data_IF_447301458313
#
_entry.id   IF_447301458313
#
_cell.length_a   1.000
_cell.length_b   1.000
_cell.length_c   1.000
_cell.angle_alpha   90.00
_cell.angle_beta   90.00
_cell.angle_gamma   90.00
#
_symmetry.space_group_name_H-M   'P 1'
#
loop_
_entity.id
_entity.type
_entity.pdbx_description
1 polymer ?
#
# COMPACT_ATOMS: atom_id res chain seq x y z
N UNK A 1 -30.53 78.10 -34.30
CA UNK A 1 -31.75 77.95 -33.49
C UNK A 1 -31.42 78.41 -31.99
N UNK A 2 -31.22 79.31 -31.79
CA UNK A 2 -31.65 80.01 -30.65
C UNK A 2 -32.62 80.61 -30.23
N UNK A 3 -33.70 80.47 -29.20
CA UNK A 3 -33.05 81.38 -27.83
C UNK A 3 -33.26 80.88 -26.21
N UNK A 4 -32.24 80.93 -25.22
CA UNK A 4 -32.42 81.99 -24.29
C UNK A 4 -32.88 81.39 -23.37
N UNK A 5 -32.50 81.41 -21.90
CA UNK A 5 -32.78 82.12 -20.76
C UNK A 5 -31.62 81.91 -19.85
N UNK A 6 -31.06 82.28 -19.14
CA UNK A 6 -31.34 83.82 -18.29
C UNK A 6 -31.71 83.34 -17.07
N UNK A 7 -31.24 83.43 -15.81
CA UNK A 7 -31.03 84.65 -15.28
C UNK A 7 -30.59 84.38 -13.72
N UNK A 8 -29.33 85.05 -12.84
CA UNK A 8 -28.75 85.62 -12.27
C UNK A 8 -29.27 84.87 -10.91
N UNK A 9 -28.67 85.46 -9.74
CA UNK A 9 -27.58 86.91 -8.96
C UNK A 9 -26.82 86.02 -7.92
N UNK A 10 -25.37 86.17 -7.84
CA UNK A 10 -25.00 87.30 -7.09
C UNK A 10 -25.28 87.12 -5.30
N UNK A 11 -24.41 86.98 -4.66
CA UNK A 11 -23.41 88.61 -3.87
C UNK A 11 -22.10 87.60 -2.88
N UNK A 12 -21.75 88.59 -2.88
CA UNK A 12 -20.96 88.94 -1.13
C UNK A 12 -20.85 88.30 -0.22
N UNK A 13 -19.34 87.49 -0.50
CA UNK A 13 -18.34 88.13 0.85
C UNK A 13 -18.66 88.54 1.66
N UNK A 14 -17.54 88.25 2.84
CA UNK A 14 -16.84 88.60 3.82
C UNK A 14 -15.69 88.58 4.61
N UNK A 15 -14.69 88.40 4.39
CA UNK A 15 -13.44 88.21 5.18
C UNK A 15 -14.07 88.37 6.77
N UNK A 16 -14.37 87.62 7.77
CA UNK A 16 -13.85 88.33 8.83
C UNK A 16 -13.05 87.09 10.24
N UNK A 17 -11.84 87.28 10.65
CA UNK A 17 -10.92 86.86 11.06
C UNK A 17 -11.84 86.77 12.48
N UNK A 18 -11.60 85.69 13.20
CA UNK A 18 -11.13 85.20 14.89
C UNK A 18 -10.93 84.11 15.42
N UNK A 19 -9.88 83.71 16.04
CA UNK A 19 -9.34 83.15 16.58
C UNK A 19 -9.12 81.53 16.71
N UNK A 20 -7.75 81.26 16.75
CA UNK A 20 -7.90 79.66 16.94
C UNK A 20 -8.33 79.21 18.26
N UNK A 21 -9.17 78.23 18.46
CA UNK A 21 -9.32 77.42 19.49
C UNK A 21 -9.68 75.95 18.98
N UNK A 22 -8.74 75.33 19.21
CA UNK A 22 -8.72 73.85 18.71
C UNK A 22 -9.47 72.73 19.58
N UNK A 23 -10.44 72.21 19.38
CA UNK A 23 -11.77 71.28 19.63
C UNK A 23 -12.58 70.80 18.39
N UNK A 24 -12.67 69.21 18.32
CA UNK A 24 -12.32 68.53 17.28
C UNK A 24 -13.61 68.52 16.39
N UNK A 25 -12.93 68.60 14.70
CA UNK A 25 -14.18 68.56 13.89
C UNK A 25 -14.55 66.67 13.95
N UNK A 26 -15.28 66.31 14.34
CA UNK A 26 -15.78 64.55 14.23
C UNK A 26 -15.45 64.32 12.61
N UNK A 27 -14.79 64.06 12.27
CA UNK A 27 -14.74 63.13 11.13
C UNK A 27 -15.55 62.03 11.40
N UNK A 28 -16.85 61.63 10.89
CA UNK A 28 -17.39 60.33 10.65
C UNK A 28 -16.13 59.54 10.07
N UNK A 29 -14.91 58.73 10.86
CA UNK A 29 -14.11 57.52 10.25
C UNK A 29 -15.42 57.14 9.68
N UNK A 30 -15.81 56.89 8.28
CA UNK A 30 -16.18 55.54 7.60
C UNK A 30 -15.09 54.40 8.40
N UNK A 31 -15.90 53.31 9.26
CA UNK A 31 -15.37 52.25 10.15
C UNK A 31 -14.59 51.27 8.94
N UNK A 32 -13.65 51.66 8.57
CA UNK A 32 -12.64 50.42 7.69
C UNK A 32 -12.94 49.25 8.76
N UNK A 33 -13.98 48.49 8.28
CA UNK A 33 -14.31 46.92 8.74
C UNK A 33 -12.50 46.38 8.63
N UNK A 34 -11.71 46.50 9.54
CA UNK A 34 -10.69 45.60 9.54
C UNK A 34 -11.74 44.37 9.56
N UNK A 35 -11.27 43.60 8.67
CA UNK A 35 -11.66 42.07 9.16
C UNK A 35 -11.21 41.86 10.40
N UNK A 36 -11.67 41.74 11.47
CA UNK A 36 -10.91 41.52 12.82
C UNK A 36 -11.37 40.25 13.09
N UNK A 37 -10.50 39.48 12.74
CA UNK A 37 -9.92 38.19 12.78
C UNK A 37 -9.64 37.76 14.63
N UNK A 38 -10.58 37.50 15.15
CA UNK A 38 -10.12 36.98 16.93
C UNK A 38 -8.43 37.05 16.89
N UNK A 39 -7.81 37.11 18.10
CA UNK A 39 -6.83 36.53 18.74
C UNK A 39 -6.27 35.23 18.28
N UNK A 40 -7.28 34.25 18.37
CA UNK A 40 -7.33 32.87 17.99
C UNK A 40 -7.52 32.34 16.63
N UNK A 41 -8.33 32.96 16.02
CA UNK A 41 -8.32 33.03 14.33
C UNK A 41 -6.95 33.26 13.76
N UNK A 42 -6.62 34.27 14.38
CA UNK A 42 -5.00 34.62 13.95
C UNK A 42 -3.79 33.65 13.96
N UNK A 43 -4.01 33.07 15.44
CA UNK A 43 -2.88 32.12 15.74
C UNK A 43 -3.27 31.27 15.08
N UNK A 44 -4.46 30.73 14.81
CA UNK A 44 -4.82 29.17 14.07
C UNK A 44 -4.43 29.64 12.67
N UNK A 45 -4.81 30.99 11.71
CA UNK A 45 -4.26 31.37 10.99
C UNK A 45 -2.24 31.22 10.54
N UNK A 46 -1.66 32.09 11.61
CA UNK A 46 -0.56 31.83 11.49
C UNK A 46 0.29 30.27 11.33
N UNK A 47 -0.30 29.39 12.85
CA UNK A 47 -0.16 28.20 12.85
C UNK A 47 -0.06 27.48 11.54
N UNK A 48 -1.80 26.99 10.89
CA UNK A 48 -1.99 26.40 10.18
C UNK A 48 -0.99 26.88 8.33
N UNK A 49 -0.36 27.75 8.32
CA UNK A 49 0.25 28.64 7.52
C UNK A 49 1.41 27.51 6.45
N UNK A 50 1.77 26.55 7.58
CA UNK A 50 3.09 25.44 6.73
C UNK A 50 1.57 23.96 6.16
N UNK A 51 1.04 23.96 6.22
CA UNK A 51 -0.15 23.35 6.08
C UNK A 51 -1.15 23.65 5.12
N UNK A 52 -1.07 23.65 3.98
CA UNK A 52 -2.32 24.09 2.79
C UNK A 52 -3.64 23.88 3.48
N UNK A 53 -3.87 22.30 3.62
CA UNK A 53 -5.12 22.05 3.56
C UNK A 53 -5.62 22.29 5.07
N UNK A 54 -4.86 22.14 5.72
CA UNK A 54 -5.38 22.79 7.27
C UNK A 54 -5.42 24.06 7.02
N UNK A 55 -5.01 24.88 6.32
CA UNK A 55 -5.03 26.31 6.64
C UNK A 55 -6.19 26.98 5.81
N UNK A 56 -6.60 25.81 4.98
CA UNK A 56 -7.85 25.84 3.88
C UNK A 56 -9.29 25.61 4.69
N UNK A 57 -8.79 24.54 5.30
CA UNK A 57 -10.31 24.12 6.28
C UNK A 57 -10.86 24.96 7.10
N UNK A 58 -9.62 25.61 8.24
CA UNK A 58 -9.94 26.96 8.98
C UNK A 58 -10.59 27.85 8.60
N UNK A 59 -9.85 28.23 7.57
CA UNK A 59 -10.45 29.43 6.58
C UNK A 59 -11.78 29.25 6.38
N UNK A 60 -12.15 28.40 5.74
CA UNK A 60 -13.74 27.84 5.23
C UNK A 60 -15.00 27.68 6.44
N UNK A 61 -14.19 27.15 7.59
CA UNK A 61 -14.95 26.79 8.94
C UNK A 61 -14.71 28.31 9.97
N UNK A 62 -14.36 29.42 9.16
CA UNK A 62 -14.26 30.63 10.18
C UNK A 62 -13.36 30.52 11.51
N UNK A 63 -12.75 29.95 11.54
CA UNK A 63 -11.23 29.54 12.69
C UNK A 63 -12.33 29.07 13.81
N UNK A 64 -13.47 28.74 13.52
CA UNK A 64 -14.27 27.84 14.76
C UNK A 64 -13.63 26.63 15.33
N UNK A 65 -12.85 26.30 16.61
CA UNK A 65 -12.05 25.76 17.24
C UNK A 65 -12.57 23.92 16.89
N UNK A 66 -12.09 22.98 16.60
CA UNK A 66 -12.15 21.76 17.05
C UNK A 66 -12.46 20.97 17.81
N UNK A 67 -10.72 21.30 18.70
CA UNK A 67 -10.21 20.74 19.66
C UNK A 67 -10.32 21.34 20.68
N UNK A 68 -9.67 22.67 20.87
CA UNK A 68 -9.36 23.49 22.23
C UNK A 68 -10.63 24.76 22.97
N UNK A 69 -12.20 24.24 22.10
CA UNK A 69 -13.38 25.29 22.78
C UNK A 69 -13.17 24.26 23.94
N UNK A 70 -14.74 24.56 24.36
CA UNK A 70 -15.38 24.81 26.00
C UNK A 70 -16.19 23.56 25.89
N UNK A 71 -16.62 23.45 24.93
CA UNK A 71 -18.14 22.54 24.39
C UNK A 71 -17.77 20.83 24.81
N UNK A 72 -18.89 20.39 25.10
CA UNK A 72 -19.13 18.54 25.00
C UNK A 72 -18.76 18.51 23.91
N UNK A 73 -18.84 18.98 22.80
CA UNK A 73 -18.71 17.90 21.51
C UNK A 73 -16.94 18.08 21.32
N UNK A 74 -16.46 19.13 21.19
CA UNK A 74 -15.09 19.26 20.96
C UNK A 74 -14.17 18.52 22.17
N UNK A 75 -14.54 18.51 23.58
CA UNK A 75 -14.00 17.46 24.75
C UNK A 75 -13.88 15.82 24.31
N UNK A 76 -15.34 15.57 23.71
CA UNK A 76 -14.97 14.19 22.58
C UNK A 76 -14.81 14.45 21.67
N UNK A 77 -14.32 14.89 20.90
CA UNK A 77 -13.59 14.54 19.66
C UNK A 77 -12.03 14.52 20.44
N UNK A 78 -11.52 15.30 21.32
CA UNK A 78 -10.01 15.58 21.83
C UNK A 78 -9.83 14.21 22.08
N UNK A 79 -10.95 13.90 23.45
CA UNK A 79 -11.00 12.08 23.72
C UNK A 79 -10.90 11.17 23.10
N UNK A 80 -11.65 11.08 21.68
CA UNK A 80 -11.24 10.29 21.09
C UNK A 80 -10.01 10.04 20.14
N UNK A 81 -9.76 10.93 19.61
CA UNK A 81 -8.06 11.60 19.06
C UNK A 81 -6.86 10.73 20.05
N UNK A 82 -7.40 11.24 21.27
CA UNK A 82 -6.19 11.37 22.73
C UNK A 82 -6.11 9.64 22.87
N UNK A 83 -7.01 8.54 22.63
CA UNK A 83 -7.35 7.28 23.03
C UNK A 83 -6.82 6.71 21.64
N UNK A 84 -7.23 7.13 20.50
CA UNK A 84 -6.79 6.38 18.98
C UNK A 84 -5.42 6.30 19.01
N UNK A 85 -4.63 7.55 19.28
CA UNK A 85 -3.08 7.55 19.62
C UNK A 85 -2.84 6.66 20.88
N UNK A 86 -2.98 6.50 21.60
CA UNK A 86 -3.07 5.70 22.92
C UNK A 86 -2.91 3.90 22.24
N UNK A 87 -3.45 4.14 21.29
CA UNK A 87 -3.63 2.20 20.99
C UNK A 87 -3.31 2.39 19.73
N UNK A 88 -2.64 3.79 19.03
CA UNK A 88 -1.97 3.30 17.81
C UNK A 88 -1.26 2.18 17.46
N UNK A 89 -0.23 1.52 18.61
CA UNK A 89 0.60 0.28 19.26
C UNK A 89 -0.10 -0.69 18.35
N UNK A 90 -1.46 -0.85 18.75
CA UNK A 90 -2.08 -1.69 18.84
C UNK A 90 -1.95 -2.32 17.15
N UNK A 91 -2.17 -1.10 16.59
CA UNK A 91 -2.47 -1.24 14.65
C UNK A 91 -0.94 -1.41 13.98
N UNK A 92 0.52 -1.56 14.73
CA UNK A 92 1.41 -1.75 14.64
C UNK A 92 2.11 -0.36 13.80
N UNK A 93 1.23 0.91 14.59
CA UNK A 93 1.97 2.00 13.98
C UNK A 93 3.21 2.38 15.18
N UNK A 94 4.26 3.28 14.64
CA UNK A 94 5.54 3.01 15.40
C UNK A 94 5.03 4.25 16.51
N UNK A 95 5.21 3.44 17.76
CA UNK A 95 5.31 4.34 19.07
C UNK A 95 5.48 5.80 19.08
N UNK A 96 7.01 6.04 18.45
CA UNK A 96 7.53 7.15 18.73
C UNK A 96 6.99 8.42 17.27
N UNK A 97 6.42 7.95 16.67
CA UNK A 97 5.52 8.70 15.10
C UNK A 97 4.36 9.33 16.50
N UNK A 98 4.29 9.18 17.53
CA UNK A 98 3.06 9.09 17.98
C UNK A 98 2.88 10.13 19.66
N UNK A 99 4.67 10.40 20.46
CA UNK A 99 4.94 10.91 21.14
C UNK A 99 4.01 12.05 21.59
N UNK A 100 3.11 12.27 22.21
CA UNK A 100 2.23 13.44 22.88
C UNK A 100 2.78 13.59 23.80
N UNK A 101 3.85 13.62 24.24
CA UNK A 101 4.42 13.79 25.61
C UNK A 101 4.28 15.74 25.75
N UNK A 102 5.02 16.59 24.68
CA UNK A 102 5.08 17.69 24.46
C UNK A 102 4.02 18.39 24.23
N UNK A 103 2.83 17.96 23.35
CA UNK A 103 1.31 18.21 23.46
C UNK A 103 0.60 18.35 24.42
N UNK A 104 0.55 17.32 24.87
CA UNK A 104 0.06 17.23 26.05
C UNK A 104 0.61 18.57 27.34
N UNK A 105 1.75 18.59 27.07
CA UNK A 105 2.52 19.51 27.96
C UNK A 105 2.49 20.95 27.72
N UNK A 106 2.10 21.15 26.20
CA UNK A 106 1.44 22.80 26.04
C UNK A 106 -0.01 22.47 26.33
N UNK A 107 -0.86 21.72 26.12
CA UNK A 107 -2.60 21.78 26.66
C UNK A 107 -2.69 22.01 27.98
N UNK A 108 -1.97 22.17 29.03
CA UNK A 108 -1.60 22.08 30.18
C UNK A 108 -1.32 23.29 30.35
N UNK A 109 -0.79 24.07 29.61
CA UNK A 109 -0.26 25.39 29.99
C UNK A 109 -0.84 26.48 28.78
N UNK A 110 -1.61 26.04 28.85
CA UNK A 110 -2.62 27.28 27.51
C UNK A 110 -2.74 28.60 28.17
N UNK A 111 -2.28 29.85 28.38
CA UNK A 111 -2.66 31.06 28.79
C UNK A 111 -2.80 32.35 27.96
N UNK A 112 -2.82 32.14 26.60
CA UNK A 112 -2.98 32.61 25.65
C UNK A 112 -3.80 32.30 24.24
N UNK A 113 -4.32 33.14 23.57
CA UNK A 113 -5.38 32.65 21.91
C UNK A 113 -4.03 32.10 21.42
N UNK A 114 -3.06 32.61 21.54
CA UNK A 114 -1.54 32.22 20.43
C UNK A 114 -1.06 30.72 20.98
N UNK A 115 -1.13 30.45 22.12
CA UNK A 115 -0.65 29.27 22.34
C UNK A 115 -1.93 28.18 22.39
N UNK A 116 -3.27 28.72 22.48
CA UNK A 116 -4.35 27.66 22.20
C UNK A 116 -4.32 27.57 20.89
N UNK A 117 -4.23 28.35 19.99
CA UNK A 117 -4.42 28.41 18.31
C UNK A 117 -3.30 27.82 17.59
N UNK A 118 -2.03 27.52 18.20
CA UNK A 118 -0.87 26.43 18.06
C UNK A 118 -1.42 24.84 18.68
N UNK A 119 -1.84 24.80 19.37
CA UNK A 119 -2.31 23.31 19.59
C UNK A 119 -3.11 23.18 19.50
N UNK A 120 -4.38 23.77 18.74
CA UNK A 120 -5.12 23.61 17.73
C UNK A 120 -4.94 23.08 16.63
N UNK A 121 -4.36 24.04 15.90
CA UNK A 121 -3.40 23.09 14.75
C UNK A 121 -2.57 21.86 14.85
N UNK A 122 -2.11 21.54 16.20
CA UNK A 122 -1.36 20.63 15.83
C UNK A 122 -2.05 19.44 16.31
N UNK A 123 -3.35 19.41 17.38
CA UNK A 123 -4.02 18.10 17.52
C UNK A 123 -4.55 17.98 15.84
N UNK A 124 -4.78 19.42 15.13
CA UNK A 124 -5.54 18.95 13.96
C UNK A 124 -4.25 18.10 12.60
N UNK A 125 -3.17 18.48 12.94
CA UNK A 125 -2.42 17.73 12.12
C UNK A 125 -1.67 16.17 12.95
N UNK A 126 -2.23 15.94 14.33
CA UNK A 126 -2.26 15.10 15.12
C UNK A 126 -3.38 13.66 14.02
N UNK A 127 -4.37 14.42 13.71
CA UNK A 127 -5.48 13.22 13.67
C UNK A 127 -5.27 13.38 12.20
N UNK A 128 -5.12 14.14 11.29
CA UNK A 128 -4.89 13.99 9.90
C UNK A 128 -3.58 12.87 9.62
N UNK A 129 -2.36 12.92 10.45
CA UNK A 129 -1.77 12.18 10.46
C UNK A 129 -1.86 10.56 10.57
N UNK A 130 -2.57 10.52 12.30
CA UNK A 130 -3.35 9.24 12.37
C UNK A 130 -4.17 9.03 11.41
N UNK A 131 -5.27 9.56 10.64
CA UNK A 131 -6.11 9.16 10.07
C UNK A 131 -5.53 8.69 8.56
N UNK A 132 -4.74 9.48 7.97
CA UNK A 132 -4.02 8.65 6.98
C UNK A 132 -3.23 7.69 6.99
N UNK A 133 -2.08 7.43 8.47
CA UNK A 133 -1.21 6.03 8.56
C UNK A 133 -2.25 5.09 8.63
N UNK A 134 -3.94 5.49 9.69
CA UNK A 134 -4.09 3.67 9.89
C UNK A 134 -4.66 3.44 8.70
N UNK A 135 -5.34 4.37 8.02
CA UNK A 135 -5.82 3.52 6.63
C UNK A 135 -5.45 3.16 5.76
N UNK A 136 -4.25 4.03 5.14
CA UNK A 136 -3.33 4.11 3.76
C UNK A 136 -2.16 3.76 4.06
N UNK A 137 -1.51 3.78 5.58
CA UNK A 137 0.02 3.25 5.78
C UNK A 137 0.61 4.13 5.90
N UNK A 138 1.63 3.95 6.46
CA UNK A 138 2.83 4.85 6.81
C UNK A 138 3.91 5.20 5.71
N UNK A 139 4.09 3.91 5.30
CA UNK A 139 5.30 4.30 3.82
C UNK A 139 4.10 4.27 2.74
N UNK A 140 4.67 5.12 1.39
CA UNK A 140 4.75 4.85 0.13
C UNK A 140 4.72 3.50 -0.49
N UNK A 141 3.92 2.80 -1.10
CA UNK A 141 4.90 1.55 -1.74
C UNK A 141 5.57 1.45 -2.35
N UNK A 142 5.95 2.82 -3.56
CA UNK A 142 6.98 2.70 -4.62
C UNK A 142 8.36 3.61 -4.00
N UNK A 143 8.26 3.94 -2.72
CA UNK A 143 9.36 4.32 -2.27
C UNK A 143 10.38 3.24 -2.23
N UNK A 144 9.92 2.15 -1.81
CA UNK A 144 10.65 0.91 -1.21
C UNK A 144 11.02 0.26 -2.58
N UNK A 145 10.28 -0.27 -2.85
CA UNK A 145 10.54 -0.42 -4.67
C UNK A 145 9.18 -0.13 -6.01
N UNK A 146 10.50 0.51 -6.66
CA UNK A 146 9.58 1.09 -7.55
C UNK A 146 8.28 0.48 -8.30
N UNK A 147 8.55 -1.20 -8.80
CA UNK A 147 7.58 -2.31 -9.24
C UNK A 147 6.34 -2.38 -8.04
N UNK A 148 6.15 -2.02 -7.02
CA UNK A 148 4.99 -1.91 -5.73
C UNK A 148 4.42 -0.30 -6.43
N UNK A 149 3.18 -0.80 -7.42
CA UNK A 149 2.61 0.54 -7.94
C UNK A 149 1.02 0.15 -7.35
N UNK A 150 0.94 -0.06 -5.87
CA UNK A 150 -0.50 0.16 -5.54
C UNK A 150 -0.63 1.26 -5.13
N UNK A 151 -2.06 2.02 -5.05
CA UNK A 151 -2.36 2.95 -4.92
C UNK A 151 -3.51 3.07 -3.60
N UNK A 152 -2.96 3.42 -2.54
CA UNK A 152 -3.43 3.79 -1.12
C UNK A 152 -4.54 4.03 -1.20
N UNK A 153 -5.29 4.67 -2.04
CA UNK A 153 -6.41 5.78 -2.45
C UNK A 153 -6.34 6.60 -0.95
N UNK A 154 -5.74 7.56 -0.92
CA UNK A 154 -5.82 8.32 0.40
C UNK A 154 -6.75 9.39 0.34
N UNK A 155 -7.29 9.34 1.24
CA UNK A 155 -8.78 10.46 1.62
C UNK A 155 -8.11 12.11 1.22
N UNK A 156 -9.24 12.92 0.85
CA UNK A 156 -8.71 14.02 1.20
C UNK A 156 -8.69 14.55 2.40
N UNK A 157 -7.66 15.51 2.71
CA UNK A 157 -7.49 15.87 4.40
C UNK A 157 -9.06 16.62 4.49
N UNK A 158 -9.47 17.52 4.21
CA UNK A 158 -10.83 18.74 4.25
C UNK A 158 -11.56 17.28 4.42
N UNK A 159 -12.22 17.02 3.75
CA UNK A 159 -12.91 15.34 3.83
C UNK A 159 -12.88 14.62 5.12
N UNK A 160 -11.52 14.32 5.73
CA UNK A 160 -11.66 13.56 6.69
C UNK A 160 -12.12 14.45 7.53
N UNK A 161 -11.11 15.83 8.31
CA UNK A 161 -11.91 17.00 8.79
C UNK A 161 -13.47 16.71 8.93
N UNK A 162 -13.89 17.39 7.57
CA UNK A 162 -15.47 17.50 7.62
C UNK A 162 -16.20 16.28 8.03
N UNK A 163 -15.70 15.10 7.89
CA UNK A 163 -16.64 14.06 8.15
C UNK A 163 -16.29 13.73 9.45
N UNK A 164 -14.97 13.73 10.35
CA UNK A 164 -15.09 13.95 11.87
C UNK A 164 -16.06 14.85 12.14
N UNK A 165 -16.00 16.02 12.44
CA UNK A 165 -17.08 16.98 12.73
C UNK A 165 -18.82 16.61 12.51
N UNK A 166 -18.71 16.22 11.00
CA UNK A 166 -20.12 15.71 10.98
C UNK A 166 -20.22 14.52 11.96
N UNK A 167 -19.83 13.52 12.82
CA UNK A 167 -19.65 13.08 12.91
C UNK A 167 -20.94 12.26 14.37
N UNK A 168 -21.82 12.13 14.56
CA UNK A 168 -22.24 12.04 16.29
C UNK A 168 -21.46 11.48 17.10
N UNK A 169 -20.98 10.58 16.86
CA UNK A 169 -19.45 9.90 17.73
C UNK A 169 -18.54 9.64 17.27
N UNK A 170 -17.61 10.50 17.68
CA UNK A 170 -16.08 10.95 17.41
C UNK A 170 -15.18 9.82 17.40
N UNK A 171 -15.67 8.88 18.29
CA UNK A 171 -14.97 7.43 18.36
C UNK A 171 -15.45 6.46 17.37
N UNK A 172 -16.43 6.42 17.22
CA UNK A 172 -16.77 5.75 16.15
C UNK A 172 -16.24 6.13 14.54
N UNK A 173 -16.13 7.47 14.56
CA UNK A 173 -15.37 7.98 13.35
C UNK A 173 -14.01 7.35 13.07
N UNK A 174 -13.18 7.81 14.61
CA UNK A 174 -12.03 7.05 14.66
C UNK A 174 -12.07 5.39 14.04
N UNK A 175 -12.97 4.48 14.99
CA UNK A 175 -13.02 3.75 14.32
C UNK A 175 -13.19 2.90 12.86
N UNK A 176 -14.11 3.61 12.10
CA UNK A 176 -14.22 3.87 10.64
C UNK A 176 -12.91 3.87 9.78
N UNK A 177 -11.84 4.45 10.31
CA UNK A 177 -10.41 4.84 10.15
C UNK A 177 -10.20 3.35 9.60
N UNK A 178 -9.75 2.46 10.85
CA UNK A 178 -9.13 1.35 11.18
C UNK A 178 -9.80 0.49 9.16
N UNK A 179 -9.18 -0.08 9.18
CA UNK A 179 -9.14 -1.16 7.62
C UNK A 179 -10.23 -2.86 8.06
N UNK A 180 -11.38 -2.35 7.56
CA UNK A 180 -12.95 -3.06 7.59
C UNK A 180 -12.20 -4.40 6.90
N UNK A 181 -11.00 -5.38 6.88
CA UNK A 181 -11.17 -6.23 6.12
C UNK A 181 -10.97 -7.43 7.13
N UNK A 182 -11.36 -8.78 7.01
CA UNK A 182 -10.94 -9.51 7.80
C UNK A 182 -9.61 -10.28 7.92
N UNK A 183 -8.97 -10.05 7.04
CA UNK A 183 -7.53 -10.54 6.97
C UNK A 183 -6.48 -9.46 8.22
N UNK A 184 -6.96 -7.96 8.11
CA UNK A 184 -6.73 -7.01 8.90
C UNK A 184 -7.43 -7.41 10.54
N UNK A 185 -8.17 -7.77 10.65
CA UNK A 185 -8.42 -8.01 11.79
C UNK A 185 -7.87 -9.55 12.09
N UNK A 186 -7.64 -10.72 11.34
CA UNK A 186 -6.95 -11.72 11.82
C UNK A 186 -5.47 -11.59 12.19
N UNK A 187 -5.03 -10.40 11.69
CA UNK A 187 -3.62 -10.00 11.81
C UNK A 187 -3.16 -9.26 12.82
N UNK A 188 -4.23 -8.43 13.93
CA UNK A 188 -4.47 -7.78 14.61
C UNK A 188 -4.29 -9.18 16.03
N UNK A 189 -5.42 -9.49 15.92
CA UNK A 189 -5.44 -10.88 16.57
C UNK A 189 -3.72 -12.04 16.79
N UNK A 190 -3.41 -12.21 15.51
CA UNK A 190 -1.96 -12.45 15.57
C UNK A 190 -1.05 -11.52 15.99
N UNK A 191 -1.14 -10.17 16.05
CA UNK A 191 0.09 -9.79 16.61
C UNK A 191 -0.24 -10.12 18.06
N UNK A 192 -1.45 -9.89 18.93
CA UNK A 192 -1.87 -10.27 20.36
C UNK A 192 -1.32 -11.38 20.50
N UNK A 193 -1.58 -12.45 19.85
CA UNK A 193 -0.89 -13.92 20.01
C UNK A 193 0.55 -14.33 20.31
N UNK A 194 0.70 -13.43 18.92
CA UNK A 194 2.65 -13.40 19.08
C UNK A 194 3.23 -12.33 20.18
N UNK A 195 2.87 -11.56 20.75
CA UNK A 195 3.22 -10.61 21.88
C UNK A 195 3.27 -11.18 22.97
N UNK A 196 2.04 -11.90 23.28
CA UNK A 196 1.95 -12.81 24.44
C UNK A 196 2.86 -13.74 24.64
N UNK A 197 2.81 -14.44 23.31
CA UNK A 197 4.06 -15.80 23.60
C UNK A 197 5.76 -15.14 23.24
N UNK A 198 6.29 -14.09 22.95
CA UNK A 198 7.36 -13.36 22.89
C UNK A 198 7.70 -13.34 24.74
N UNK A 199 6.36 -12.29 25.10
CA UNK A 199 6.20 -12.58 26.64
C UNK A 199 7.16 -13.50 27.46
N UNK A 200 6.23 -14.53 27.44
CA UNK A 200 6.54 -16.31 27.57
C UNK A 200 7.41 -16.84 27.02
N UNK A 201 8.18 -16.11 26.66
CA UNK A 201 10.03 -16.86 26.05
C UNK A 201 10.08 -17.59 24.51
N UNK A 202 8.63 -16.90 23.83
CA UNK A 202 8.59 -17.37 22.45
C UNK A 202 8.55 -19.04 21.95
N UNK A 203 9.14 -19.31 21.04
CA UNK A 203 9.28 -20.86 20.17
C UNK A 203 10.01 -21.66 21.32
N UNK A 204 10.56 -21.13 22.42
CA UNK A 204 11.94 -21.59 23.07
C UNK A 204 12.77 -21.92 22.50
N UNK A 205 13.62 -23.08 22.42
CA UNK A 205 14.68 -22.97 22.24
C UNK A 205 14.99 -23.10 20.79
N UNK A 206 16.50 -22.84 19.95
CA UNK A 206 16.37 -23.00 18.80
C UNK A 206 16.65 -25.08 18.72
N UNK A 207 16.14 -25.49 17.24
CA UNK A 207 16.85 -26.90 17.03
C UNK A 207 17.98 -26.76 16.49
N UNK A 208 18.92 -27.20 17.29
CA UNK A 208 20.25 -27.29 16.96
C UNK A 208 20.89 -28.58 16.18
N UNK A 209 20.30 -28.70 14.84
CA UNK A 209 20.24 -29.37 13.65
C UNK A 209 20.62 -29.11 12.47
N UNK A 210 21.34 -29.76 11.42
CA UNK A 210 21.41 -29.53 10.14
C UNK A 210 20.74 -30.16 9.40
N UNK A 211 19.76 -31.14 10.08
CA UNK A 211 18.95 -32.17 9.62
C UNK A 211 18.02 -32.81 10.53
N UNK A 212 17.08 -33.57 10.29
CA UNK A 212 15.82 -34.52 11.05
C UNK A 212 15.46 -35.10 9.88
N UNK A 213 15.61 -36.59 10.46
CA UNK A 213 14.68 -37.74 9.34
C UNK A 213 13.76 -38.52 10.45
N UNK A 214 13.17 -38.86 9.76
CA UNK A 214 11.50 -39.48 10.07
C UNK A 214 12.97 -40.75 10.60
N UNK A 215 12.64 -41.55 11.34
CA UNK A 215 13.35 -42.81 12.60
C UNK A 215 14.29 -42.19 13.65
N UNK A 216 15.06 -40.65 12.94
CA UNK A 216 16.09 -40.35 14.11
C UNK A 216 15.56 -40.49 15.52
N UNK A 217 16.43 -40.33 16.32
CA UNK A 217 16.14 -40.06 17.84
C UNK A 217 17.26 -39.29 18.49
N UNK A 218 16.90 -38.69 19.66
CA UNK A 218 18.17 -37.79 20.27
C UNK A 218 17.63 -36.50 20.69
N UNK A 219 18.02 -35.55 21.70
CA UNK A 219 17.77 -34.09 22.08
C UNK A 219 17.61 -33.16 20.73
N UNK A 220 18.01 -33.30 19.61
CA UNK A 220 17.81 -32.24 18.68
C UNK A 220 16.38 -32.30 18.13
N UNK A 221 15.58 -33.97 17.94
CA UNK A 221 14.39 -34.58 17.59
C UNK A 221 13.44 -33.67 18.95
N UNK A 222 13.96 -33.67 20.09
CA UNK A 222 13.23 -32.89 21.42
C UNK A 222 13.28 -31.85 21.10
N UNK A 223 14.24 -31.25 20.92
CA UNK A 223 13.83 -29.47 20.65
C UNK A 223 13.00 -29.74 18.84
N UNK A 224 13.10 -30.39 18.29
CA UNK A 224 12.17 -30.24 16.77
C UNK A 224 10.57 -30.17 17.59
N UNK A 225 10.40 -31.51 18.34
CA UNK A 225 9.14 -31.78 18.81
C UNK A 225 8.64 -30.53 19.43
N UNK A 226 9.13 -29.88 20.63
CA UNK A 226 9.22 -29.07 21.49
C UNK A 226 8.71 -27.59 20.57
N UNK A 227 9.36 -27.38 19.77
CA UNK A 227 9.33 -26.55 18.48
C UNK A 227 7.82 -26.38 17.98
N UNK A 228 8.17 -27.57 17.32
CA UNK A 228 6.41 -27.83 16.62
C UNK A 228 5.34 -27.86 17.59
N UNK A 229 5.14 -28.32 18.57
CA UNK A 229 4.09 -27.96 19.99
C UNK A 229 3.96 -26.69 19.94
N UNK A 230 4.86 -25.64 20.16
CA UNK A 230 4.82 -24.18 20.56
C UNK A 230 4.66 -23.50 19.37
N UNK A 231 4.82 -24.02 18.16
CA UNK A 231 4.14 -23.66 16.92
C UNK A 231 2.48 -24.14 16.71
N UNK A 232 2.24 -24.91 17.49
CA UNK A 232 0.92 -25.74 17.21
C UNK A 232 0.86 -26.75 16.04
N UNK A 233 1.63 -26.89 15.53
CA UNK A 233 2.06 -28.24 14.56
C UNK A 233 2.05 -29.69 15.09
N UNK A 234 2.34 -29.64 16.32
CA UNK A 234 1.97 -30.77 17.34
C UNK A 234 1.15 -31.50 18.43
N UNK A 235 0.26 -32.02 18.70
CA UNK A 235 -0.18 -31.93 19.98
C UNK A 235 1.01 -32.04 21.15
N UNK A 236 0.58 -32.57 22.69
CA UNK A 236 1.66 -32.94 23.56
C UNK A 236 2.26 -34.37 23.36
N UNK A 237 3.85 -34.57 23.42
CA UNK A 237 4.37 -35.60 22.98
C UNK A 237 5.58 -35.50 23.93
N UNK A 238 5.89 -36.67 24.47
CA UNK A 238 6.88 -37.12 25.40
C UNK A 238 8.28 -38.17 24.71
N UNK A 239 7.13 -38.50 23.28
CA UNK A 239 8.40 -39.10 21.56
C UNK A 239 9.65 -38.64 22.12
N UNK A 240 10.79 -39.06 21.80
CA UNK A 240 12.23 -39.02 21.58
C UNK A 240 12.59 -39.26 20.42
N UNK A 241 11.55 -40.08 19.16
CA UNK A 241 11.62 -40.38 18.21
C UNK A 241 11.36 -39.50 17.43
N UNK A 242 11.72 -39.32 16.18
CA UNK A 242 10.74 -38.91 15.03
C UNK A 242 10.19 -39.65 14.25
N UNK A 243 9.18 -39.93 14.83
CA UNK A 243 7.32 -40.30 14.42
C UNK A 243 6.59 -39.97 13.35
N UNK A 244 6.05 -41.03 13.02
CA UNK A 244 4.67 -40.59 12.08
C UNK A 244 4.45 -39.10 12.53
N UNK A 245 4.20 -38.98 13.95
CA UNK A 245 3.63 -37.70 14.05
C UNK A 245 4.07 -36.33 14.27
N UNK A 246 5.40 -36.53 14.55
CA UNK A 246 6.53 -35.40 14.04
C UNK A 246 6.50 -35.43 12.34
N UNK A 247 6.69 -36.67 11.54
CA UNK A 247 6.69 -35.76 10.32
C UNK A 247 5.57 -35.64 9.73
N UNK A 248 3.85 -35.42 10.22
CA UNK A 248 2.85 -35.30 9.88
C UNK A 248 3.59 -33.85 10.33
N UNK A 249 3.60 -33.50 11.36
CA UNK A 249 3.57 -32.04 11.65
C UNK A 249 4.66 -31.25 11.23
N UNK A 250 5.84 -31.74 10.69
CA UNK A 250 6.88 -31.06 9.75
C UNK A 250 6.31 -31.16 8.34
N UNK A 251 5.73 -32.12 7.70
CA UNK A 251 4.55 -31.75 6.71
C UNK A 251 3.70 -30.39 6.50
N UNK A 252 2.59 -30.14 7.35
CA UNK A 252 1.79 -29.45 7.66
C UNK A 252 2.37 -27.91 7.81
N UNK A 253 3.83 -27.83 8.81
CA UNK A 253 5.02 -26.71 8.67
C UNK A 253 5.56 -26.32 7.50
N UNK A 254 5.65 -27.28 6.60
CA UNK A 254 6.58 -26.85 5.39
C UNK A 254 5.53 -26.44 4.76
N UNK A 255 4.35 -27.19 4.25
CA UNK A 255 3.10 -26.92 3.23
C UNK A 255 2.94 -25.20 3.77
N UNK A 256 2.52 -25.08 5.44
CA UNK A 256 2.22 -23.41 5.92
C UNK A 256 3.67 -22.16 5.24
N UNK A 257 4.83 -22.81 5.62
CA UNK A 257 5.94 -21.64 4.82
C UNK A 257 6.34 -21.84 3.31
N UNK A 258 5.03 -22.73 2.48
CA UNK A 258 5.77 -22.73 1.03
C UNK A 258 6.90 -23.66 0.75
N UNK A 259 7.79 -24.24 1.73
CA UNK A 259 8.18 -25.71 0.65
C UNK A 259 8.00 -26.97 0.46
N UNK A 260 8.89 -27.94 0.10
CA UNK A 260 8.27 -28.96 -0.03
C UNK A 260 7.82 -30.09 0.82
N UNK A 261 7.01 -30.53 0.98
CA UNK A 261 5.94 -31.17 2.04
C UNK A 261 6.69 -32.69 2.28
N UNK A 262 7.85 -32.74 2.25
CA UNK A 262 8.32 -34.25 2.33
C UNK A 262 8.51 -35.16 3.61
N UNK A 263 8.32 -33.82 4.51
CA UNK A 263 8.52 -34.82 5.78
C UNK A 263 9.80 -34.76 6.59
N UNK A 264 11.11 -34.10 5.81
CA UNK A 264 12.14 -34.45 6.17
C UNK A 264 12.58 -32.68 6.21
N UNK A 265 12.86 -32.75 7.82
CA UNK A 265 13.46 -31.63 8.49
C UNK A 265 14.68 -31.16 7.62
N UNK A 266 14.45 -30.70 6.32
CA UNK A 266 16.39 -29.84 5.76
C UNK A 266 16.80 -29.17 6.48
N UNK A 267 17.97 -28.39 5.69
CA UNK A 267 18.36 -27.12 5.95
C UNK A 267 17.05 -25.91 6.04
N UNK A 268 16.50 -26.06 5.27
CA UNK A 268 15.86 -24.98 4.73
C UNK A 268 14.64 -24.94 5.94
N UNK A 269 13.67 -26.42 6.05
CA UNK A 269 12.66 -26.46 7.11
C UNK A 269 13.45 -25.92 8.51
N UNK A 270 14.93 -26.70 9.14
CA UNK A 270 15.28 -26.05 10.07
C UNK A 270 15.52 -24.72 10.10
N UNK A 271 15.70 -23.57 9.31
CA UNK A 271 16.06 -23.01 9.00
C UNK A 271 14.76 -21.88 9.48
N UNK A 272 14.09 -22.21 8.83
CA UNK A 272 11.91 -21.38 8.91
C UNK A 272 11.86 -21.81 10.05
N UNK A 273 11.77 -23.43 10.80
CA UNK A 273 11.40 -23.45 11.96
C UNK A 273 12.59 -22.63 13.02
N UNK A 274 13.50 -22.29 12.70
CA UNK A 274 14.03 -21.89 13.98
C UNK A 274 14.01 -20.33 13.52
N UNK A 275 13.46 -19.45 12.51
CA UNK A 275 12.72 -17.94 13.02
C UNK A 275 11.90 -17.77 14.57
N UNK A 276 12.70 -16.85 15.32
CA UNK A 276 12.30 -16.41 16.55
C UNK A 276 10.60 -16.26 16.30
N UNK A 277 9.95 -15.60 17.38
CA UNK A 277 8.11 -15.33 16.91
C UNK A 277 8.63 -13.68 16.80
N UNK A 278 9.48 -12.63 17.35
CA UNK A 278 10.22 -11.75 17.14
C UNK A 278 10.36 -11.33 16.02
N UNK A 279 10.85 -12.30 15.27
CA UNK A 279 10.74 -12.23 13.55
C UNK A 279 9.83 -12.00 12.72
N UNK A 280 8.57 -13.44 13.61
CA UNK A 280 7.62 -13.14 12.88
C UNK A 280 6.54 -11.96 13.16
N UNK A 281 6.68 -11.32 14.02
CA UNK A 281 5.70 -10.21 14.51
C UNK A 281 5.72 -9.07 13.50
N UNK A 282 7.48 -8.67 13.34
CA UNK A 282 7.95 -7.81 12.63
C UNK A 282 7.18 -8.43 10.83
N UNK A 283 6.98 -9.51 10.73
CA UNK A 283 6.79 -10.01 9.33
C UNK A 283 4.73 -9.72 9.83
N UNK A 284 3.96 -9.70 10.97
CA UNK A 284 2.68 -9.48 10.93
C UNK A 284 2.73 -8.11 10.58
N UNK A 285 3.83 -6.94 11.61
CA UNK A 285 3.35 -5.79 11.47
C UNK A 285 3.48 -5.31 9.80
N UNK A 286 4.53 -5.60 9.02
CA UNK A 286 4.21 -5.43 7.43
C UNK A 286 3.42 -6.02 6.84
N UNK A 287 2.88 -7.08 7.11
CA UNK A 287 1.78 -7.79 6.22
C UNK A 287 0.41 -6.43 6.66
N UNK A 288 -0.23 -6.12 7.85
CA UNK A 288 -0.81 -4.67 8.53
C UNK A 288 -0.62 -3.54 7.73
N UNK A 289 0.67 -3.42 7.50
CA UNK A 289 0.73 -2.15 6.53
C UNK A 289 0.82 -2.41 5.31
N UNK A 290 0.62 -3.49 4.69
CA UNK A 290 0.66 -3.72 3.10
C UNK A 290 -1.31 -4.24 3.10
N UNK A 291 -1.71 -4.41 4.21
CA UNK A 291 -2.95 -4.80 3.88
C UNK A 291 -4.16 -3.17 3.37
N UNK A 292 -3.16 -2.06 3.88
CA UNK A 292 -3.97 -0.58 4.47
C UNK A 292 -3.52 -0.31 3.18
N UNK A 293 -2.74 -0.94 2.03
CA UNK A 293 -2.10 -0.45 0.57
C UNK A 293 -3.23 -0.93 -0.23
N UNK A 294 -4.40 -1.67 0.22
CA UNK A 294 -5.23 -2.62 -0.47
C UNK A 294 -6.31 -1.79 -0.76
N UNK A 295 -6.80 -1.28 -1.86
CA UNK A 295 -8.37 -0.76 -1.81
C UNK A 295 -9.22 -1.83 -2.34
N UNK A 296 -8.99 -3.01 -2.83
CA UNK A 296 -9.93 -3.97 -2.91
C UNK A 296 -11.04 -4.38 -2.54
N UNK A 297 -12.53 -4.50 -2.62
CA UNK A 297 -13.12 -4.74 -1.65
C UNK A 297 -13.33 -6.30 -2.18
N UNK A 298 -12.93 -7.33 -0.64
CA UNK A 298 -12.54 -8.13 -0.42
C UNK A 298 -13.99 -9.15 -0.58
N UNK A 299 -15.26 -8.53 -0.03
CA UNK A 299 -16.32 -9.23 0.02
C UNK A 299 -16.75 -9.56 -1.22
N UNK A 300 -16.45 -9.00 -2.52
CA UNK A 300 -16.65 -9.54 -3.93
C UNK A 300 -15.94 -10.05 -4.45
N UNK A 301 -16.49 -10.94 -5.64
CA UNK A 301 -15.08 -12.57 -5.89
C UNK A 301 -13.95 -11.53 -6.43
N UNK A 302 -12.87 -11.81 -6.30
CA UNK A 302 -11.34 -11.30 -7.14
C UNK A 302 -10.84 -12.60 -7.09
N UNK A 303 -9.69 -12.50 -7.71
CA UNK A 303 -8.17 -13.22 -8.09
C UNK A 303 -6.79 -12.43 -7.29
N UNK A 304 -6.73 -13.58 -6.47
CA UNK A 304 -5.09 -13.06 -6.00
C UNK A 304 -4.15 -13.60 -6.24
N UNK A 305 -3.01 -13.24 -6.89
CA UNK A 305 -1.64 -13.98 -6.76
C UNK A 305 -0.42 -13.73 -5.89
N UNK A 306 -0.50 -14.37 -4.67
CA UNK A 306 0.63 -14.50 -4.42
C UNK A 306 1.81 -14.40 -4.69
N UNK A 307 3.05 -13.57 -5.21
CA UNK A 307 3.84 -13.76 -5.51
C UNK A 307 4.88 -14.70 -4.48
N UNK A 308 5.30 -14.18 -3.63
CA UNK A 308 5.97 -15.13 -2.30
C UNK A 308 5.51 -16.44 -2.22
N UNK A 309 4.21 -17.06 -2.45
CA UNK A 309 3.86 -17.99 -2.14
C UNK A 309 4.09 -18.89 -3.31
N UNK A 310 3.99 -18.52 -4.70
CA UNK A 310 4.05 -19.02 -5.70
C UNK A 310 2.11 -19.37 -6.15
N UNK A 311 1.38 -19.20 -5.49
CA UNK A 311 -0.12 -19.45 -5.97
C UNK A 311 -0.93 -18.31 -6.75
N UNK A 312 -1.72 -18.95 -7.40
CA UNK A 312 -2.94 -17.80 -7.87
C UNK A 312 -4.35 -18.49 -7.19
N UNK A 313 -4.92 -17.40 -6.86
CA UNK A 313 -6.77 -18.05 -5.98
C UNK A 313 -7.49 -17.42 -6.82
N UNK A 314 -8.81 -17.87 -6.97
CA UNK A 314 -10.38 -17.29 -7.28
C UNK A 314 -10.59 -17.22 -5.53
N UNK A 315 -10.96 -15.77 -5.52
CA UNK A 315 -12.00 -15.96 -3.85
C UNK A 315 -13.16 -15.48 -4.21
N UNK A 316 -14.31 -16.08 -3.90
CA UNK A 316 -15.63 -15.80 -3.41
C UNK A 316 -16.29 -15.26 -2.20
N UNK A 317 -16.52 -14.07 -1.88
CA UNK A 317 -17.64 -14.04 -0.81
C UNK A 317 -16.33 -14.24 0.40
N UNK A 318 -14.82 -14.43 0.55
CA UNK A 318 -13.64 -14.57 1.61
C UNK A 318 -13.78 -15.88 1.36
N UNK A 319 -14.09 -16.97 0.33
CA UNK A 319 -13.91 -18.29 0.01
C UNK A 319 -12.83 -18.74 -0.89
N UNK A 320 -11.61 -19.34 -0.49
CA UNK A 320 -10.83 -19.61 -2.01
C UNK A 320 -12.09 -20.97 -2.94
N UNK A 321 -12.24 -20.55 -4.13
CA UNK A 321 -12.72 -20.99 -4.74
C UNK A 321 -12.36 -22.29 -6.02
N UNK A 322 -11.30 -21.47 -5.83
CA UNK A 322 -10.18 -21.92 -6.93
C UNK A 322 -8.65 -22.08 -6.68
N UNK A 323 -7.40 -22.23 -6.52
CA UNK A 323 -6.35 -22.45 -6.40
C UNK A 323 -5.62 -23.45 -7.25
N UNK A 324 -4.46 -22.39 -7.66
CA UNK A 324 -3.72 -23.23 -8.46
C UNK A 324 -1.93 -22.62 -7.85
N UNK A 325 -1.02 -23.60 -8.52
CA UNK A 325 0.52 -22.79 -8.69
C UNK A 325 0.70 -21.71 -9.49
N UNK A 326 1.51 -21.06 -9.50
CA UNK A 326 2.10 -19.79 -10.29
C UNK A 326 3.58 -19.55 -10.85
N UNK A 327 3.68 -19.34 -11.90
CA UNK A 327 5.30 -19.02 -12.27
C UNK A 327 5.46 -17.63 -12.77
N UNK A 328 5.72 -16.97 -11.81
CA UNK A 328 6.13 -15.38 -11.62
C UNK A 328 7.07 -14.99 -12.51
N UNK A 329 7.78 -13.60 -12.54
CA UNK A 329 8.75 -12.86 -13.11
C UNK A 329 10.02 -13.34 -12.40
N UNK A 330 11.05 -13.65 -12.95
CA UNK A 330 11.97 -13.60 -12.67
C UNK A 330 12.59 -12.25 -11.31
N UNK A 331 13.58 -12.80 -10.54
CA UNK A 331 14.52 -12.24 -9.40
C UNK A 331 15.36 -11.07 -9.85
N UNK A 332 15.65 -11.33 -11.34
CA UNK A 332 16.12 -10.13 -12.21
C UNK A 332 15.65 -8.87 -12.55
N UNK A 333 15.16 -7.79 -12.02
CA UNK A 333 14.58 -6.31 -11.64
C UNK A 333 14.12 -6.02 -13.02
N UNK A 334 14.34 -5.98 -14.39
CA UNK A 334 13.99 -6.13 -15.77
C UNK A 334 12.83 -7.42 -15.63
N UNK A 335 12.52 -8.25 -15.00
CA UNK A 335 11.71 -9.17 -14.95
C UNK A 335 10.75 -9.48 -14.27
N UNK A 336 11.35 -8.98 -13.20
CA UNK A 336 10.43 -8.99 -12.13
C UNK A 336 8.89 -8.88 -12.20
N UNK A 337 7.87 -9.54 -11.79
CA UNK A 337 6.31 -9.18 -11.75
C UNK A 337 5.81 -8.00 -10.39
N UNK A 338 5.63 -6.84 -11.25
CA UNK A 338 5.34 -5.96 -10.54
C UNK A 338 4.09 -6.47 -9.20
N UNK A 339 3.83 -5.30 -8.10
CA UNK A 339 2.73 -5.63 -7.37
C UNK A 339 1.66 -4.50 -8.03
N UNK A 340 0.29 -4.94 -8.56
CA UNK A 340 -0.41 -3.94 -8.45
C UNK A 340 -2.02 -4.67 -8.75
N UNK A 341 -2.95 -3.94 -8.79
CA UNK A 341 -4.56 -4.36 -8.86
C UNK A 341 -4.65 -3.94 -9.72
N UNK A 342 -5.90 -5.15 -11.04
CA UNK A 342 -6.56 -4.41 -12.25
C UNK A 342 -7.80 -5.41 -12.28
N UNK A 343 -8.81 -4.85 -13.05
CA UNK A 343 -9.96 -5.85 -13.52
C UNK A 343 -9.70 -6.66 -14.49
N UNK A 344 -9.97 -7.82 -14.17
CA UNK A 344 -9.72 -9.20 -15.37
C UNK A 344 -11.19 -8.84 -16.77
N UNK A 345 -10.90 -8.10 -17.86
CA UNK A 345 -12.24 -8.40 -18.58
C UNK A 345 -12.22 -8.98 -19.41
N UNK A 346 -11.36 -9.70 -20.03
CA UNK A 346 -11.36 -11.36 -20.83
C UNK A 346 -10.70 -12.57 -21.20
N UNK A 347 -11.15 -13.21 -21.41
CA UNK A 347 -10.29 -14.42 -21.96
C UNK A 347 -9.90 -14.88 -22.91
N UNK A 348 -8.79 -14.89 -23.51
CA UNK A 348 -8.41 -15.10 -25.25
C UNK A 348 -8.09 -16.36 -25.17
N UNK A 349 -8.87 -17.50 -25.74
CA UNK A 349 -8.69 -18.88 -26.30
C UNK A 349 -7.47 -18.80 -27.36
N UNK A 350 -6.56 -19.83 -27.48
CA UNK A 350 -5.95 -20.06 -28.37
C UNK A 350 -5.18 -18.72 -28.93
N UNK A 351 -4.54 -17.83 -27.92
CA UNK A 351 -3.57 -16.79 -28.45
C UNK A 351 -2.73 -16.97 -29.19
N UNK A 352 -2.87 -15.94 -29.92
CA UNK A 352 -0.96 -15.30 -30.82
C UNK A 352 -0.08 -14.51 -29.46
N UNK A 353 1.09 -15.06 -29.80
CA UNK A 353 2.05 -14.25 -28.75
C UNK A 353 2.69 -13.75 -29.85
N UNK A 354 2.66 -12.32 -29.65
CA UNK A 354 3.62 -11.26 -29.64
C UNK A 354 4.59 -11.00 -29.09
N UNK A 355 5.77 -11.65 -29.50
CA UNK A 355 6.82 -11.33 -28.94
C UNK A 355 7.06 -10.11 -28.46
N UNK A 356 7.26 -9.74 -27.16
CA UNK A 356 8.04 -8.16 -26.71
C UNK A 356 8.93 -8.20 -27.69
N UNK A 357 9.63 -6.82 -27.65
CA UNK A 357 10.85 -6.33 -28.38
C UNK A 357 11.93 -6.78 -27.56
N UNK A 358 11.79 -6.64 -26.32
CA UNK A 358 13.19 -6.99 -25.89
C UNK A 358 13.55 -8.66 -25.23
N UNK A 359 12.75 -9.29 -25.63
CA UNK A 359 12.52 -10.88 -25.91
C UNK A 359 13.13 -10.77 -27.22
N UNK A 360 12.71 -10.39 -28.44
CA UNK A 360 13.00 -10.70 -29.30
C UNK A 360 14.70 -9.88 -29.47
N UNK A 361 15.03 -9.01 -29.30
CA UNK A 361 16.20 -9.06 -28.87
C UNK A 361 17.08 -9.33 -28.40
N UNK A 362 16.65 -10.08 -27.41
CA UNK A 362 17.71 -10.34 -26.17
C UNK A 362 17.94 -12.09 -26.37
N UNK A 363 16.80 -12.39 -27.10
CA UNK A 363 16.75 -14.06 -26.56
C UNK A 363 16.52 -14.84 -28.36
N UNK A 364 15.85 -14.35 -28.85
CA UNK A 364 15.97 -14.76 -30.39
C UNK A 364 16.71 -14.40 -31.28
N UNK A 365 16.64 -13.09 -31.63
CA UNK A 365 17.28 -12.38 -32.85
C UNK A 365 19.10 -13.13 -32.47
N UNK A 366 19.61 -13.01 -31.68
CA UNK A 366 21.22 -13.58 -31.93
C UNK A 366 21.05 -14.63 -32.22
N UNK A 367 20.29 -16.02 -32.32
CA UNK A 367 20.53 -17.06 -32.57
C UNK A 367 20.02 -17.15 -34.80
N UNK A 368 18.83 -15.59 -34.48
CA UNK A 368 18.24 -15.62 -36.02
C UNK A 368 19.28 -15.16 -36.86
N UNK A 369 20.32 -14.09 -36.55
CA UNK A 369 21.40 -13.53 -36.88
C UNK A 369 23.13 -14.64 -37.56
N UNK A 370 23.11 -15.52 -36.32
CA UNK A 370 23.88 -16.48 -36.42
C UNK A 370 23.39 -17.45 -37.69
N UNK A 371 22.11 -17.68 -37.31
CA UNK A 371 21.93 -18.80 -38.59
C UNK A 371 21.05 -18.47 -39.93
N UNK A 372 21.21 -17.12 -40.17
CA UNK A 372 20.81 -16.17 -41.35
C UNK A 372 19.43 -16.47 -41.26
N UNK A 373 18.83 -16.49 -39.83
CA UNK A 373 17.10 -16.68 -40.43
C UNK A 373 16.71 -17.85 -39.73
N UNK A 374 17.21 -19.45 -40.11
CA UNK A 374 16.79 -20.53 -39.78
C UNK A 374 16.45 -20.73 -38.35
N UNK A 375 16.70 -20.00 -37.35
CA UNK A 375 16.25 -20.20 -35.79
C UNK A 375 15.05 -19.74 -35.64
N UNK A 376 14.55 -20.68 -34.61
CA UNK A 376 12.83 -19.92 -34.24
C UNK A 376 12.06 -20.07 -35.15
N UNK A 377 12.09 -20.87 -36.39
CA UNK A 377 11.59 -21.71 -37.25
C UNK A 377 9.45 -21.42 -37.03
N UNK A 378 9.42 -21.24 -36.03
CA UNK A 378 7.95 -21.56 -35.18
C UNK A 378 7.22 -20.25 -35.29
N UNK A 379 8.33 -19.35 -35.24
CA UNK A 379 7.78 -17.76 -34.92
C UNK A 379 7.63 -17.10 -36.48
N UNK A 380 6.35 -16.67 -36.66
CA UNK A 380 6.23 -15.69 -38.03
C UNK A 380 6.80 -14.18 -37.72
N UNK A 381 7.60 -14.01 -39.12
CA UNK A 381 8.38 -12.41 -39.00
C UNK A 381 6.82 -11.56 -39.64
N UNK A 382 6.84 -10.26 -38.51
CA UNK A 382 5.74 -9.80 -39.44
C UNK A 382 6.25 -8.29 -39.42
N UNK A 383 5.37 -7.13 -40.76
CA UNK A 383 5.92 -5.92 -40.26
C UNK A 383 5.24 -5.21 -39.91
N UNK A 384 4.68 -3.81 -39.86
CA UNK A 384 4.23 -2.88 -39.36
C UNK A 384 2.71 -2.96 -39.49
N UNK A 385 2.64 -3.44 -40.61
CA UNK A 385 0.89 -3.76 -40.93
C UNK A 385 0.61 -5.16 -40.35
N UNK A 386 1.00 -5.85 -40.01
CA UNK A 386 0.96 -6.86 -39.23
C UNK A 386 1.21 -8.10 -40.68
N UNK A 387 1.91 -8.26 -41.54
CA UNK A 387 1.77 -8.81 -43.00
C UNK A 387 2.72 -10.11 -42.84
N UNK A 388 3.14 -11.11 -42.91
CA UNK A 388 3.55 -11.76 -42.84
C UNK A 388 5.45 -11.67 -43.68
N UNK A 389 6.14 -11.26 -43.00
CA UNK A 389 7.47 -11.55 -44.46
C UNK A 389 8.23 -12.70 -44.35
N UNK A 390 8.27 -13.08 -45.09
CA UNK A 390 9.55 -14.01 -45.90
C UNK A 390 10.72 -14.18 -45.28
N UNK A 391 11.56 -14.97 -44.50
CA UNK A 391 12.70 -14.80 -43.92
C UNK A 391 13.34 -15.08 -44.64
N UNK A 392 13.70 -15.37 -46.09
CA UNK A 392 14.30 -15.40 -47.04
C UNK A 392 14.81 -14.23 -48.06
N UNK A 393 13.33 -13.05 -47.59
CA UNK A 393 13.61 -11.99 -48.31
C UNK A 393 14.10 -11.08 -47.77
N UNK A 394 14.62 -11.25 -46.18
CA UNK A 394 15.43 -10.54 -45.24
C UNK A 394 16.57 -10.22 -45.78
N UNK A 395 16.90 -9.46 -45.23
CA UNK A 395 18.67 -9.30 -45.83
C UNK A 395 19.21 -9.15 -44.49
N UNK A 396 19.77 -10.38 -43.86
CA UNK A 396 20.10 -11.13 -42.45
C UNK A 396 21.52 -10.52 -42.27
N UNK A 397 21.96 -9.86 -43.11
CA UNK A 397 23.65 -9.11 -43.11
C UNK A 397 23.60 -7.57 -42.34
N UNK A 398 22.42 -6.75 -42.42
CA UNK A 398 22.11 -5.84 -42.50
C UNK A 398 21.16 -6.08 -40.92
N UNK A 399 20.90 -6.80 -40.64
CA UNK A 399 20.29 -7.05 -39.04
C UNK A 399 21.30 -7.10 -37.88
N UNK A 400 21.01 -6.38 -36.96
CA UNK A 400 21.38 -6.27 -35.76
C UNK A 400 20.71 -6.55 -34.50
N UNK A 401 20.88 -6.40 -33.44
CA UNK A 401 20.43 -6.46 -32.31
C UNK A 401 19.85 -5.45 -31.96
N UNK A 402 20.77 -4.18 -32.52
CA UNK A 402 20.20 -2.90 -32.44
C UNK A 402 19.44 -2.57 -33.49
N UNK A 403 19.24 -3.42 -34.55
CA UNK A 403 18.42 -2.82 -35.31
C UNK A 403 17.28 -4.55 -36.27
N UNK A 404 16.19 -4.55 -35.81
CA UNK A 404 15.16 -5.64 -36.45
C UNK A 404 14.08 -4.58 -36.99
N UNK A 405 13.83 -4.25 -38.23
CA UNK A 405 12.82 -3.20 -38.51
C UNK A 405 11.20 -4.34 -38.68
N UNK A 406 10.93 -5.30 -37.60
CA UNK A 406 10.05 -6.11 -37.70
C UNK A 406 9.40 -6.71 -36.45
N UNK A 407 8.15 -7.43 -36.16
CA UNK A 407 7.87 -7.88 -35.08
C UNK A 407 7.78 -9.52 -35.03
N UNK A 408 8.06 -10.40 -34.31
CA UNK A 408 7.88 -11.62 -34.10
C UNK A 408 6.66 -12.33 -33.31
N UNK A 409 5.78 -12.82 -33.95
CA UNK A 409 4.49 -13.53 -33.53
C UNK A 409 4.61 -15.13 -33.42
N UNK A 410 4.20 -15.81 -32.83
CA UNK A 410 3.57 -17.09 -32.62
C UNK A 410 2.91 -17.55 -32.83
N UNK A 411 2.03 -18.23 -33.96
CA UNK A 411 0.91 -18.44 -33.81
C UNK A 411 0.24 -19.81 -32.93
N UNK A 412 -1.00 -19.42 -32.62
CA UNK A 412 -1.74 -20.55 -31.86
C UNK A 412 -1.07 -22.34 -31.83
N UNK A 413 -0.27 -22.52 -31.31
CA UNK A 413 -0.27 -24.22 -31.53
C UNK A 413 0.24 -24.57 -29.82
N UNK A 414 0.46 -25.87 -29.97
CA UNK A 414 0.14 -26.59 -28.50
C UNK A 414 1.61 -26.23 -28.11
N UNK A 415 2.82 -25.84 -28.64
CA UNK A 415 4.03 -24.94 -27.99
C UNK A 415 3.99 -23.50 -27.83
N UNK A 416 2.87 -23.25 -28.18
CA UNK A 416 2.98 -21.51 -27.94
C UNK A 416 3.21 -21.21 -26.66
N UNK A 417 4.35 -20.08 -26.91
CA UNK A 417 4.65 -19.61 -24.72
C UNK A 417 3.46 -19.10 -23.95
N UNK A 418 2.42 -18.96 -24.36
CA UNK A 418 0.80 -18.49 -23.91
C UNK A 418 0.00 -19.40 -24.00
N UNK A 419 0.21 -20.74 -24.27
CA UNK A 419 -0.29 -22.26 -24.13
C UNK A 419 -1.50 -21.68 -24.38
N UNK A 420 -2.65 -22.56 -23.88
CA UNK A 420 -3.88 -22.79 -24.48
C UNK A 420 -5.00 -21.41 -24.08
N UNK A 421 -4.79 -20.19 -22.93
CA UNK A 421 -5.08 -19.54 -22.76
C UNK A 421 -5.05 -18.12 -21.78
N UNK A 422 -5.16 -17.49 -22.23
CA UNK A 422 -4.79 -15.70 -21.76
C UNK A 422 -6.11 -14.78 -20.97
N UNK A 423 -5.35 -14.74 -19.99
CA UNK A 423 -6.93 -13.94 -19.38
C UNK A 423 -6.02 -12.10 -19.22
N UNK A 424 -6.99 -11.46 -19.66
CA UNK A 424 -6.68 -10.18 -19.99
C UNK A 424 -6.98 -8.85 -18.80
N UNK A 425 -6.49 -8.22 -18.52
CA UNK A 425 -6.66 -7.37 -17.27
C UNK A 425 -5.49 -6.04 -17.40
N UNK A 426 -5.99 -5.15 -18.97
CA UNK A 426 -5.00 -3.95 -19.35
C UNK A 426 -4.79 -3.13 -18.02
N UNK A 427 -3.08 -3.22 -18.19
CA UNK A 427 -2.53 -2.46 -17.17
C UNK A 427 -1.68 -2.07 -17.36
N UNK A 428 -0.77 -1.10 -16.89
CA UNK A 428 0.67 0.10 -17.38
C UNK A 428 1.74 -1.13 -17.55
N UNK A 429 1.66 -2.09 -16.97
CA UNK A 429 3.21 -2.75 -17.08
C UNK A 429 2.88 -4.07 -18.10
N UNK A 430 1.71 -3.92 -18.96
CA UNK A 430 1.51 -5.34 -19.91
C UNK A 430 1.50 -6.58 -19.17
N UNK A 431 1.08 -7.17 -17.91
CA UNK A 431 1.05 -7.96 -17.38
C UNK A 431 0.07 -8.62 -17.48
N UNK A 432 -0.31 -9.98 -18.06
CA UNK A 432 -1.14 -10.76 -17.91
C UNK A 432 -1.09 -12.48 -17.15
N UNK A 433 -2.31 -12.62 -17.30
CA UNK A 433 -2.21 -14.41 -16.60
C UNK A 433 -2.14 -14.92 -17.80
N UNK A 434 -1.34 -16.22 -18.35
CA UNK A 434 -1.62 -17.32 -19.55
C UNK A 434 -1.32 -18.62 -19.17
N UNK A 435 -1.64 -19.71 -19.94
CA UNK A 435 -1.23 -20.82 -19.82
C UNK A 435 0.22 -21.06 -20.64
N UNK A 436 0.61 -22.05 -20.37
CA UNK A 436 2.46 -22.02 -20.76
C UNK A 436 2.47 -23.89 -21.05
N UNK A 437 3.44 -24.23 -22.00
CA UNK A 437 3.65 -25.41 -22.02
C UNK A 437 4.39 -25.96 -21.66
N UNK A 438 5.30 -25.46 -20.85
CA UNK A 438 6.13 -26.01 -19.23
C UNK A 438 5.95 -25.70 -18.13
N UNK A 439 5.08 -26.96 -18.40
CA UNK A 439 4.47 -27.65 -16.86
C UNK A 439 5.35 -27.42 -16.27
N UNK A 440 6.26 -28.74 -16.26
CA UNK A 440 7.49 -28.83 -15.55
C UNK A 440 7.95 -27.92 -14.38
N UNK A 441 8.03 -26.55 -14.60
CA UNK A 441 8.12 -25.24 -13.84
C UNK A 441 7.05 -25.56 -12.43
N UNK A 442 6.30 -25.73 -12.63
CA UNK A 442 5.12 -25.91 -11.61
C UNK A 442 5.70 -27.14 -10.36
N UNK A 443 6.31 -27.91 -10.94
CA UNK A 443 7.15 -28.78 -9.70
C UNK A 443 8.43 -28.01 -9.01
N UNK A 444 8.72 -26.63 -9.19
CA UNK A 444 9.64 -25.98 -8.73
C UNK A 444 9.39 -25.75 -6.89
N UNK A 445 10.01 -25.57 -5.94
CA UNK A 445 9.87 -24.58 -5.38
C UNK A 445 10.01 -23.06 -5.38
N UNK A 446 11.01 -23.22 -5.96
CA UNK A 446 10.75 -21.48 -5.96
C UNK A 446 10.42 -21.02 -7.56
N UNK A 447 8.88 -20.79 -7.88
CA UNK A 447 8.89 -20.51 -9.59
C UNK A 447 8.82 -19.23 -10.01
N UNK A 448 10.08 -18.53 -9.55
CA UNK A 448 10.57 -17.14 -10.59
C UNK A 448 10.89 -17.27 -11.19
N UNK A 449 10.48 -17.82 -12.81
CA UNK A 449 11.29 -18.06 -14.43
C UNK A 449 10.79 -16.80 -15.44
N UNK A 450 9.58 -16.34 -15.37
CA UNK A 450 9.20 -15.46 -16.52
C UNK A 450 10.03 -14.26 -17.05
N UNK A 451 9.14 -13.50 -17.70
CA UNK A 451 9.75 -12.30 -17.85
C UNK A 451 8.56 -11.10 -17.78
N UNK A 452 8.12 -11.44 -16.48
CA UNK A 452 7.31 -10.78 -15.28
C UNK A 452 5.57 -10.95 -15.53
N UNK A 453 5.68 -10.97 -17.00
CA UNK A 453 3.87 -11.76 -16.78
C UNK A 453 4.24 -13.08 -16.09
N UNK A 454 2.48 -13.36 -15.37
CA UNK A 454 2.13 -14.48 -14.84
C UNK A 454 1.45 -15.94 -15.51
N UNK A 455 2.18 -17.04 -15.08
CA UNK A 455 1.96 -18.40 -15.53
C UNK A 455 1.07 -19.53 -15.12
#
# INVERSE_FOLDING_TARGET
MTPVSRLKTRLLSTLAAAALCAAPLVANAETTSSLGFSPFAQAVAEAALPLDEVAAFYRETGYAPVWTGQSAAEKARLTALLKAIQHADEHGLPTGAYDTTELLAMMRHISSPREQGRVEVELTNLFLTYAHQIQTGILEPSSIDKLMTRDPHRRDPVELLTGFLAADNPDAYMHSLIPSSDEYARLMHKKFEIERLIERGGWGPQVQASALKPGEQGASVVQLRNRLIAMGYLGRSATMTYDAEIQKAVQAFQENMGLNADGVAGPATIEAINVPATERLKSIVVAMERERWLSIDRKNRYIWVNLTDFTARIVDGGEITFETRSVIGATSYDRRTPEFSDVMEHMVINPSWYVPKSITRNEYLPAMIESQGAAASHLQIIDGAGRVVPRETINWEAVSTGYFPFDLKQPPSGGNALGLVKFMFPNKHNIYLHDTPSKSLFAREVRAFSHGCIR
#
